data_IF_662375621775
#
_entry.id   IF_662375621775
#
_cell.length_a   1.000
_cell.length_b   1.000
_cell.length_c   1.000
_cell.angle_alpha   90.00
_cell.angle_beta   90.00
_cell.angle_gamma   90.00
#
_symmetry.space_group_name_H-M   'P 1'
#
loop_
_entity.id
_entity.type
_entity.pdbx_description
1 polymer ?
#
# COMPACT_ATOMS: atom_id res chain seq x y z
N UNK A 1 -17.86 -29.35 44.64
CA UNK A 1 -17.02 -28.60 46.00
C UNK A 1 -16.01 -28.11 44.94
N UNK A 2 -15.12 -26.72 44.78
CA UNK A 2 -14.22 -26.13 43.95
C UNK A 2 -12.93 -26.50 45.24
N UNK A 3 -11.96 -26.78 44.31
CA UNK A 3 -10.32 -26.85 45.25
C UNK A 3 -9.51 -25.68 45.98
N UNK A 4 -9.72 -25.27 46.93
CA UNK A 4 -9.05 -23.85 47.60
C UNK A 4 -8.11 -23.53 46.88
N UNK A 5 -7.67 -22.31 46.41
CA UNK A 5 -6.24 -22.02 46.06
C UNK A 5 -5.58 -22.07 47.31
N UNK A 6 -4.55 -22.58 47.26
CA UNK A 6 -2.85 -22.32 48.11
C UNK A 6 -2.47 -20.59 48.21
N UNK A 7 -2.68 -19.77 49.36
CA UNK A 7 -2.36 -18.97 49.62
C UNK A 7 -1.04 -19.23 50.03
N UNK A 8 -0.16 -18.01 49.16
CA UNK A 8 1.01 -18.30 49.14
C UNK A 8 2.07 -17.96 50.16
N UNK A 9 2.78 -19.21 50.74
CA UNK A 9 4.20 -18.82 51.78
C UNK A 9 4.88 -17.17 51.72
N UNK A 10 4.47 -16.48 52.30
CA UNK A 10 4.78 -15.30 52.80
C UNK A 10 6.80 -14.48 52.59
N UNK A 11 7.40 -15.60 51.17
CA UNK A 11 8.26 -15.57 51.21
C UNK A 11 8.26 -14.69 49.41
N UNK A 12 9.35 -13.64 49.19
CA UNK A 12 9.14 -12.98 48.45
C UNK A 12 9.71 -13.82 46.78
N UNK A 13 8.92 -13.90 45.77
CA UNK A 13 9.41 -14.67 44.45
C UNK A 13 10.28 -13.93 43.90
N UNK A 14 11.35 -14.88 43.92
CA UNK A 14 12.45 -14.21 43.46
C UNK A 14 12.03 -14.33 41.71
N UNK A 15 11.86 -12.96 41.40
CA UNK A 15 11.97 -12.92 40.03
C UNK A 15 12.76 -12.71 39.06
N UNK A 16 13.62 -13.79 38.19
CA UNK A 16 14.55 -13.57 37.74
C UNK A 16 14.25 -12.75 36.19
N UNK A 17 14.48 -11.60 36.34
CA UNK A 17 14.46 -10.49 34.90
C UNK A 17 15.59 -10.95 34.33
N UNK A 18 15.38 -11.93 33.18
CA UNK A 18 16.42 -12.05 32.11
C UNK A 18 16.67 -10.74 31.48
N UNK A 19 17.34 -9.80 30.86
CA UNK A 19 17.73 -8.83 30.18
C UNK A 19 18.07 -9.37 28.49
N UNK A 20 16.87 -9.57 27.81
CA UNK A 20 16.85 -9.65 26.49
C UNK A 20 18.10 -9.18 25.76
N UNK A 21 18.90 -10.05 25.30
CA UNK A 21 19.70 -9.11 24.56
C UNK A 21 19.57 -8.56 23.50
N UNK A 22 19.53 -7.41 23.45
CA UNK A 22 19.36 -6.52 22.60
C UNK A 22 20.41 -6.85 21.42
N UNK A 23 19.75 -7.81 20.45
CA UNK A 23 20.46 -8.49 19.22
C UNK A 23 19.70 -6.40 18.43
N UNK A 24 21.00 -6.28 18.24
CA UNK A 24 21.01 -5.37 17.13
C UNK A 24 20.44 -5.68 15.60
N UNK A 25 18.96 -5.71 15.36
CA UNK A 25 18.46 -6.00 14.30
C UNK A 25 19.02 -5.34 13.35
N UNK A 26 20.47 -5.75 12.93
CA UNK A 26 20.65 -4.44 11.53
C UNK A 26 19.86 -4.30 11.14
N UNK A 27 19.33 -3.18 11.43
CA UNK A 27 19.04 -2.01 9.86
C UNK A 27 19.65 -1.97 8.84
N UNK A 28 19.13 -3.00 8.09
CA UNK A 28 19.91 -2.92 6.52
C UNK A 28 20.02 -1.60 6.41
N UNK A 29 21.54 -0.96 6.43
CA UNK A 29 21.29 1.04 5.49
C UNK A 29 20.44 1.00 4.77
N UNK A 30 19.21 1.53 5.13
CA UNK A 30 18.67 2.06 3.92
C UNK A 30 19.46 2.24 2.44
N UNK A 31 19.64 1.46 1.87
CA UNK A 31 20.09 1.80 0.74
C UNK A 31 19.70 2.40 -0.78
N UNK A 32 20.33 3.52 -1.51
CA UNK A 32 19.98 4.26 -1.84
C UNK A 32 18.85 4.04 -1.98
N UNK A 33 17.37 5.05 -1.61
CA UNK A 33 16.45 4.89 -2.04
C UNK A 33 16.66 7.08 -3.03
N UNK A 34 16.63 6.27 -4.31
CA UNK A 34 16.50 7.53 -4.94
C UNK A 34 16.31 8.93 -4.64
N UNK A 35 16.34 9.61 -4.13
CA UNK A 35 15.61 11.12 -3.30
C UNK A 35 15.13 12.03 -4.75
N UNK A 36 14.29 11.87 -4.36
CA UNK A 36 13.26 12.52 -5.46
C UNK A 36 13.80 13.95 -5.88
N UNK A 37 14.53 14.18 -6.86
CA UNK A 37 15.02 15.29 -7.52
C UNK A 37 14.14 16.41 -7.12
N UNK A 38 14.98 17.86 -6.95
CA UNK A 38 14.66 19.36 -6.45
C UNK A 38 13.94 19.63 -7.24
N UNK A 39 12.41 20.36 -7.10
CA UNK A 39 11.53 21.03 -8.33
C UNK A 39 12.36 22.07 -9.16
N UNK A 40 13.21 22.58 -8.39
CA UNK A 40 13.68 23.20 -8.92
C UNK A 40 15.10 23.23 -9.88
N UNK A 41 15.60 22.16 -10.35
CA UNK A 41 16.48 22.10 -11.32
C UNK A 41 15.66 22.24 -12.20
N UNK A 42 16.66 22.93 -13.89
CA UNK A 42 16.41 23.12 -14.97
C UNK A 42 15.88 21.78 -15.84
N UNK A 43 14.62 21.82 -16.12
CA UNK A 43 14.09 20.64 -16.95
C UNK A 43 14.70 20.71 -18.10
N UNK A 44 14.92 19.06 -18.50
CA UNK A 44 15.56 18.80 -19.62
C UNK A 44 14.26 19.09 -20.35
N UNK A 45 14.41 19.39 -21.76
CA UNK A 45 13.88 19.31 -22.65
C UNK A 45 12.44 18.59 -23.42
N UNK A 46 12.71 17.48 -22.69
CA UNK A 46 12.14 16.40 -23.04
C UNK A 46 10.99 16.41 -21.86
N UNK A 47 11.07 16.75 -20.19
CA UNK A 47 10.79 16.82 -19.27
C UNK A 47 9.65 18.19 -19.52
N UNK A 48 10.01 19.06 -19.96
CA UNK A 48 9.46 20.59 -20.14
C UNK A 48 8.16 20.04 -21.17
N UNK A 49 8.43 19.37 -22.43
CA UNK A 49 7.51 18.80 -23.38
C UNK A 49 6.59 18.03 -22.60
N UNK A 50 6.66 16.96 -21.27
CA UNK A 50 6.14 16.29 -21.04
C UNK A 50 5.18 16.88 -20.06
N UNK A 51 5.71 18.19 -19.34
CA UNK A 51 4.83 18.99 -18.48
C UNK A 51 3.62 19.73 -19.21
N UNK A 52 4.06 20.20 -20.65
CA UNK A 52 2.99 21.10 -21.21
C UNK A 52 2.29 20.07 -21.58
N UNK A 53 2.74 18.73 -22.23
CA UNK A 53 1.36 17.51 -22.81
C UNK A 53 0.92 17.55 -21.54
N UNK A 54 1.12 16.89 -20.29
CA UNK A 54 0.24 17.60 -18.63
C UNK A 54 -1.03 18.34 -18.66
N UNK A 55 -0.55 19.80 -18.86
CA UNK A 55 -1.01 21.09 -18.92
C UNK A 55 -2.35 21.32 -19.60
N UNK A 56 -1.54 20.64 -21.07
CA UNK A 56 -2.89 20.33 -22.27
C UNK A 56 -3.67 19.31 -21.79
N UNK A 57 -3.61 18.02 -21.05
CA UNK A 57 -4.41 17.20 -21.13
C UNK A 57 -5.04 17.93 -19.82
N UNK A 58 -4.54 18.61 -18.33
CA UNK A 58 -5.32 18.69 -17.23
C UNK A 58 -6.62 20.24 -18.06
N UNK A 59 -6.08 20.56 -19.31
CA UNK A 59 -7.12 22.38 -19.61
C UNK A 59 -8.22 21.44 -20.37
N UNK A 60 -7.60 20.57 -20.80
CA UNK A 60 -9.35 19.22 -21.60
C UNK A 60 -10.17 18.75 -20.77
N UNK A 61 -9.15 18.56 -19.70
CA UNK A 61 -10.33 17.98 -18.35
C UNK A 61 -11.14 19.38 -17.69
N UNK A 62 -10.55 20.28 -17.88
CA UNK A 62 -11.24 21.38 -17.17
C UNK A 62 -11.96 22.13 -18.27
N UNK A 63 -11.81 22.24 -19.37
CA UNK A 63 -12.81 22.15 -20.51
C UNK A 63 -14.18 21.69 -20.24
N UNK A 64 -13.93 20.35 -20.70
CA UNK A 64 -14.97 19.66 -19.94
C UNK A 64 -16.30 19.74 -18.86
N UNK A 65 -15.58 20.22 -17.93
CA UNK A 65 -16.29 20.62 -16.45
C UNK A 65 -16.59 21.90 -16.67
N UNK A 66 -16.53 22.80 -17.65
CA UNK A 66 -16.85 24.23 -17.55
C UNK A 66 -18.58 23.88 -18.12
N UNK A 67 -18.50 23.24 -18.55
CA UNK A 67 -19.56 23.07 -19.63
C UNK A 67 -21.04 21.69 -19.23
N UNK A 68 -20.65 21.85 -17.60
CA UNK A 68 -20.85 20.11 -16.96
C UNK A 68 -21.93 21.34 -15.98
N UNK A 69 -23.16 20.53 -15.86
CA UNK A 69 -24.15 21.42 -15.31
C UNK A 69 -24.73 20.39 -14.38
N UNK A 70 -25.45 20.96 -12.85
CA UNK A 70 -25.90 20.05 -11.96
C UNK A 70 -25.04 19.11 -11.32
N UNK A 71 -25.65 17.91 -11.26
CA UNK A 71 -24.96 17.04 -10.51
C UNK A 71 -23.34 16.38 -10.92
N UNK A 72 -23.19 16.87 -12.25
CA UNK A 72 -21.81 16.08 -13.38
C UNK A 72 -20.67 17.41 -12.41
N UNK A 73 -21.45 18.65 -12.85
CA UNK A 73 -20.40 19.79 -12.15
C UNK A 73 -20.17 19.68 -10.83
N UNK A 74 -20.91 19.24 -9.71
CA UNK A 74 -20.36 18.87 -8.08
C UNK A 74 -19.18 17.99 -8.12
N UNK A 75 -19.45 16.39 -9.05
CA UNK A 75 -18.66 15.51 -9.29
C UNK A 75 -16.95 15.93 -9.48
N UNK A 76 -17.42 16.77 -10.81
CA UNK A 76 -16.07 17.02 -11.22
C UNK A 76 -15.57 18.20 -10.31
N UNK A 77 -16.13 19.46 -9.85
CA UNK A 77 -15.22 20.50 -8.67
C UNK A 77 -14.61 19.38 -7.53
N UNK A 78 -15.65 18.40 -6.81
CA UNK A 78 -14.93 17.49 -5.81
C UNK A 78 -13.77 16.64 -5.70
N UNK A 79 -13.95 16.09 -6.93
CA UNK A 79 -12.68 15.30 -8.12
C UNK A 79 -11.52 16.26 -8.08
N UNK A 80 -11.66 17.53 -8.26
CA UNK A 80 -10.42 18.77 -8.28
C UNK A 80 -9.70 19.19 -7.02
N UNK A 81 -10.88 19.37 -6.16
CA UNK A 81 -10.37 19.49 -4.44
C UNK A 81 -9.68 18.31 -4.42
N UNK A 82 -9.87 17.23 -4.40
CA UNK A 82 -9.06 15.75 -4.35
C UNK A 82 -7.86 15.92 -4.86
N UNK A 83 -7.47 16.50 -6.12
CA UNK A 83 -6.77 15.85 -7.23
C UNK A 83 -5.67 17.39 -6.19
N UNK A 84 -6.00 18.49 -5.57
CA UNK A 84 -5.39 20.03 -5.19
C UNK A 84 -4.90 19.00 -3.23
N UNK A 85 -5.14 18.14 -3.09
CA UNK A 85 -4.68 17.24 -1.86
C UNK A 85 -5.96 17.86 -1.05
N UNK A 86 -6.90 18.14 -1.29
CA UNK A 86 -8.23 18.04 -0.43
C UNK A 86 -8.89 16.57 0.25
N UNK A 87 -9.59 16.16 0.65
CA UNK A 87 -9.79 15.29 1.72
C UNK A 87 -11.06 14.87 0.54
N UNK A 88 -10.88 13.80 0.07
CA UNK A 88 -12.09 12.72 -0.09
C UNK A 88 -13.05 12.90 0.37
N UNK A 89 -14.06 12.88 -0.84
CA UNK A 89 -15.48 12.86 -0.55
C UNK A 89 -15.82 11.53 0.58
N UNK A 90 -16.49 11.86 1.87
CA UNK A 90 -16.75 10.74 3.23
C UNK A 90 -18.16 10.05 1.76
N UNK A 91 -17.41 8.56 1.88
CA UNK A 91 -18.84 7.52 1.35
C UNK A 91 -19.93 7.39 2.16
N UNK A 92 -21.04 7.14 1.49
CA UNK A 92 -22.14 6.89 2.81
C UNK A 92 -21.96 5.35 3.52
N UNK A 93 -22.35 5.11 4.23
CA UNK A 93 -22.35 3.76 5.40
C UNK A 93 -23.26 3.04 4.08
N UNK A 94 -22.98 1.80 3.91
CA UNK A 94 -23.64 0.93 3.47
C UNK A 94 -23.28 -0.96 3.89
N UNK A 95 -24.55 -1.48 4.11
CA UNK A 95 -24.32 -2.83 4.97
C UNK A 95 -23.09 -3.57 3.64
N UNK A 96 -21.93 -4.08 4.50
CA UNK A 96 -21.07 -5.00 4.17
C UNK A 96 -21.62 -5.58 2.83
N UNK A 97 -22.84 -6.66 3.10
CA UNK A 97 -23.02 -7.14 1.98
C UNK A 97 -23.83 -6.98 0.92
N UNK A 98 -24.01 -5.89 0.72
CA UNK A 98 -24.70 -5.06 -0.23
C UNK A 98 -23.86 -4.27 -1.36
N UNK A 99 -22.65 -3.18 -0.66
CA UNK A 99 -21.33 -2.83 -1.04
C UNK A 99 -20.28 -3.87 -1.48
N UNK A 100 -20.14 -5.20 -1.48
CA UNK A 100 -19.36 -6.21 -1.83
C UNK A 100 -20.32 -6.88 -2.91
N UNK A 101 -21.56 -6.86 -2.82
CA UNK A 101 -22.24 -6.95 -4.46
C UNK A 101 -21.90 -5.94 -5.17
N UNK A 102 -22.13 -4.47 -5.55
CA UNK A 102 -22.18 -3.31 -6.19
C UNK A 102 -20.56 -3.60 -6.57
N UNK A 103 -19.61 -4.06 -5.54
CA UNK A 103 -18.03 -4.05 -6.23
C UNK A 103 -18.17 -5.05 -7.03
N UNK A 104 -18.47 -6.33 -6.81
CA UNK A 104 -18.59 -7.33 -7.83
C UNK A 104 -19.10 -7.50 -9.27
N UNK A 105 -20.44 -6.07 -9.31
CA UNK A 105 -20.87 -5.91 -10.33
C UNK A 105 -20.19 -4.89 -10.99
N UNK A 106 -19.75 -4.09 -10.37
CA UNK A 106 -18.51 -3.15 -10.96
C UNK A 106 -17.69 -3.37 -11.81
N UNK A 107 -16.57 -4.32 -10.88
CA UNK A 107 -15.89 -5.36 -11.67
C UNK A 107 -16.03 -6.23 -12.87
N UNK A 108 -17.29 -6.68 -12.66
CA UNK A 108 -17.73 -7.65 -13.77
C UNK A 108 -17.96 -6.46 -15.12
N UNK A 109 -18.55 -5.17 -15.13
CA UNK A 109 -18.41 -4.52 -16.06
C UNK A 109 -17.85 -3.97 -16.66
N UNK A 110 -16.70 -3.75 -15.83
CA UNK A 110 -15.65 -3.27 -16.07
C UNK A 110 -14.66 -4.77 -16.69
N UNK A 111 -14.59 -5.60 -16.36
CA UNK A 111 -14.07 -6.67 -17.24
C UNK A 111 -14.95 -7.08 -18.88
N UNK A 112 -16.12 -6.81 -18.58
CA UNK A 112 -17.08 -7.33 -20.45
C UNK A 112 -16.48 -5.89 -20.87
N UNK A 113 -16.23 -4.68 -20.14
CA UNK A 113 -15.17 -3.75 -21.13
C UNK A 113 -14.60 -3.46 -21.94
N UNK A 114 -13.66 -4.61 -21.12
CA UNK A 114 -12.47 -4.87 -21.43
C UNK A 114 -12.43 -5.54 -22.44
N UNK A 115 -13.49 -6.75 -22.18
CA UNK A 115 -12.99 -7.84 -23.29
C UNK A 115 -13.63 -7.45 -24.47
N UNK A 116 -14.95 -6.75 -24.54
CA UNK A 116 -15.29 -6.18 -25.49
C UNK A 116 -14.19 -5.32 -26.57
N UNK A 117 -13.43 -4.19 -25.78
CA UNK A 117 -12.86 -3.73 -26.14
C UNK A 117 -11.45 -4.32 -26.88
N UNK A 118 -10.94 -5.58 -26.60
CA UNK A 118 -10.16 -6.36 -26.89
C UNK A 118 -10.60 -6.99 -28.01
N UNK A 119 -12.13 -7.44 -28.41
CA UNK A 119 -12.48 -8.51 -29.48
C UNK A 119 -13.25 -7.14 -30.79
N UNK A 120 -13.01 -5.86 -30.16
CA UNK A 120 -13.29 -4.63 -30.90
C UNK A 120 -11.65 -3.80 -31.82
N UNK A 121 -10.65 -4.47 -31.51
CA UNK A 121 -9.13 -4.17 -31.30
C UNK A 121 -9.01 -2.31 -31.20
N UNK A 122 -9.77 -2.34 -29.93
CA UNK A 122 -9.73 -0.85 -29.76
C UNK A 122 -8.33 -0.76 -28.42
N UNK A 123 -7.75 -0.08 -29.28
CA UNK A 123 -6.19 0.00 -28.00
C UNK A 123 -6.47 1.38 -27.15
N UNK A 124 -6.56 0.44 -26.05
CA UNK A 124 -7.51 1.51 -24.60
C UNK A 124 -5.99 1.81 -23.53
N UNK A 125 -5.38 2.80 -22.99
CA UNK A 125 -4.37 3.15 -22.01
C UNK A 125 -4.68 2.01 -21.10
N UNK A 126 -2.90 1.69 -21.22
CA UNK A 126 -2.96 0.62 -19.91
C UNK A 126 -3.34 1.30 -18.58
N UNK A 127 -4.24 0.44 -17.66
CA UNK A 127 -4.68 0.88 -16.58
C UNK A 127 -3.68 0.30 -15.63
N UNK A 128 -3.59 1.35 -14.61
CA UNK A 128 -2.50 1.56 -13.61
C UNK A 128 -2.83 0.15 -12.52
N UNK A 129 -2.54 -1.32 -12.43
CA UNK A 129 -2.72 -2.26 -11.24
C UNK A 129 -2.99 -1.48 -10.12
N UNK A 130 -3.94 -2.14 -9.35
CA UNK A 130 -4.33 -1.95 -8.05
C UNK A 130 -3.35 -1.94 -7.32
N UNK A 131 -2.26 -0.94 -6.49
CA UNK A 131 -1.38 -1.48 -5.77
C UNK A 131 -1.27 -2.51 -4.89
N UNK A 132 -0.94 -3.90 -5.42
CA UNK A 132 -0.95 -5.03 -4.98
C UNK A 132 -0.45 -4.56 -3.22
N UNK A 133 -1.44 -4.77 -2.43
CA UNK A 133 -1.13 -5.25 -1.06
C UNK A 133 0.06 -5.59 -1.15
N UNK A 134 0.85 -5.19 0.28
CA UNK A 134 2.16 -5.15 0.57
C UNK A 134 2.40 -6.60 1.15
N UNK A 135 2.64 -7.79 0.45
CA UNK A 135 2.14 -8.88 1.32
C UNK A 135 3.20 -8.67 2.74
N UNK A 136 2.49 -8.91 3.52
CA UNK A 136 3.19 -8.81 4.94
C UNK A 136 4.41 -9.58 4.80
N UNK A 137 5.81 -9.20 5.39
CA UNK A 137 6.54 -9.93 5.43
C UNK A 137 6.16 -11.07 6.33
N UNK A 138 6.62 -12.48 5.50
CA UNK A 138 6.14 -13.78 6.34
C UNK A 138 6.79 -14.16 7.70
N UNK A 139 6.29 -14.22 8.70
CA UNK A 139 6.45 -14.73 9.75
C UNK A 139 7.86 -15.16 9.53
N UNK A 140 8.93 -15.15 10.30
CA UNK A 140 10.55 -15.52 9.84
C UNK A 140 10.64 -16.77 11.02
N UNK A 141 9.29 -16.47 11.79
CA UNK A 141 9.83 -17.74 13.12
C UNK A 141 10.39 -17.46 13.88
N UNK A 142 11.06 -18.28 15.01
CA UNK A 142 12.06 -18.29 16.20
C UNK A 142 13.37 -18.35 15.61
N UNK A 143 14.20 -17.58 15.42
CA UNK A 143 15.82 -18.24 14.63
C UNK A 143 16.48 -18.86 16.02
N UNK A 144 15.63 -20.06 16.35
CA UNK A 144 16.81 -20.89 17.45
C UNK A 144 18.36 -20.51 17.49
N UNK A 145 18.99 -21.35 16.37
CA UNK A 145 20.79 -20.93 15.75
C UNK A 145 21.13 -20.40 15.39
N UNK A 146 22.28 -20.09 15.97
CA UNK A 146 23.30 -19.30 15.13
C UNK A 146 23.51 -20.19 14.12
N UNK A 147 23.35 -19.45 12.57
CA UNK A 147 23.91 -19.78 11.32
C UNK A 147 22.44 -19.72 10.94
N UNK A 148 22.89 -20.04 9.36
CA UNK A 148 21.80 -19.91 8.01
C UNK A 148 21.23 -21.36 8.08
N UNK A 149 20.06 -21.43 8.24
CA UNK A 149 19.55 -22.73 8.33
C UNK A 149 18.99 -23.05 6.35
N UNK A 150 19.22 -23.62 5.77
CA UNK A 150 18.49 -23.50 3.93
C UNK A 150 18.46 -24.84 3.67
N UNK A 151 17.18 -25.40 3.33
CA UNK A 151 17.11 -26.60 3.14
C UNK A 151 17.42 -27.90 3.76
N UNK A 152 16.98 -27.91 5.36
CA UNK A 152 17.29 -28.55 6.43
C UNK A 152 18.87 -28.56 6.90
N UNK A 153 19.55 -27.88 6.22
CA UNK A 153 21.30 -27.72 6.10
C UNK A 153 21.59 -26.52 7.09
N UNK A 154 21.93 -26.72 8.62
CA UNK A 154 22.65 -25.76 9.36
C UNK A 154 24.09 -24.99 8.89
N UNK A 155 24.09 -24.04 8.03
CA UNK A 155 25.44 -23.19 7.71
C UNK A 155 25.85 -22.70 9.19
N UNK A 156 27.48 -22.78 9.57
CA UNK A 156 27.66 -22.57 10.74
C UNK A 156 28.88 -21.60 10.52
N UNK A 157 29.74 -20.55 10.96
CA UNK A 157 30.78 -19.68 10.46
C UNK A 157 31.28 -20.34 11.03
N UNK A 158 32.95 -20.04 10.56
CA UNK A 158 34.11 -21.08 11.46
C UNK A 158 34.23 -20.13 12.87
N UNK A 159 34.15 -18.78 13.11
CA UNK A 159 33.76 -18.13 14.04
C UNK A 159 33.07 -18.17 14.69
N UNK A 160 31.68 -19.08 14.84
CA UNK A 160 30.81 -19.74 15.81
C UNK A 160 30.78 -21.14 15.89
N UNK A 161 31.90 -21.52 15.37
CA UNK A 161 32.23 -22.82 15.85
C UNK A 161 32.97 -22.97 17.22
#
# INVERSE_FOLDING_TARGET
MLPAFKTSDGKPRQVQVFECPVTDVRRRPDGDRPRKPRKDAPLTRAEEVAEQFREALDSVKTFGAQHATGKEKKRLDMARVEALGGRAQKQQKMPLKQLLAMRKAANKREQKREELAKASGVVTGKKKTTAKVPKKRGDAGVQATKGRLKNGVLFVSKHDR
#
